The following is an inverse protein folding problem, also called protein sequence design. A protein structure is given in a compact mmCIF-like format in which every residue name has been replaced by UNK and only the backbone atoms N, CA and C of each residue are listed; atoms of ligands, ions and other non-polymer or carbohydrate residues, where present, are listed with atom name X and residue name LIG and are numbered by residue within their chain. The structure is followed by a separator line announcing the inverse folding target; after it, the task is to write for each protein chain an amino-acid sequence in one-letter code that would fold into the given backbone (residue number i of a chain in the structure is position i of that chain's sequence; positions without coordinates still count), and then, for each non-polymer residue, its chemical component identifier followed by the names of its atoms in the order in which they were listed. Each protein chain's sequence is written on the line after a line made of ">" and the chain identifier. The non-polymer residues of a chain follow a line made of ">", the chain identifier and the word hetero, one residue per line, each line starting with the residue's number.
data_IF_837151641828
#
_entry.id   IF_837151641828
#
_cell.length_a   1.000
_cell.length_b   1.000
_cell.length_c   1.000
_cell.angle_alpha   90.00
_cell.angle_beta   90.00
_cell.angle_gamma   90.00
#
_symmetry.space_group_name_H-M   'P 1'
#
loop_
_entity.id
_entity.type
_entity.pdbx_description
1 polymer ?
#
# COMPACT_ATOMS: atom_id res chain seq x y z
N UNK A 1 0.49 14.08 -6.69
CA UNK A 1 0.36 12.96 -6.79
C UNK A 1 1.27 11.84 -6.12
N UNK A 2 1.16 11.27 -5.16
CA UNK A 2 1.70 10.14 -4.55
C UNK A 2 1.68 8.84 -5.21
N UNK A 3 2.91 8.56 -5.90
CA UNK A 3 3.05 7.33 -7.10
C UNK A 3 4.06 6.89 -6.75
N UNK A 4 4.42 5.31 -6.37
CA UNK A 4 5.43 4.64 -6.71
C UNK A 4 5.79 4.58 -4.79
N UNK A 5 7.24 4.42 -4.77
CA UNK A 5 7.84 3.85 -3.27
C UNK A 5 7.87 5.07 -2.34
N UNK A 6 8.56 6.07 -2.81
CA UNK A 6 9.06 7.20 -1.92
C UNK A 6 7.58 8.10 -1.96
N UNK A 7 7.35 8.67 -2.50
CA UNK A 7 6.29 9.33 -2.77
C UNK A 7 4.91 8.48 -1.23
N UNK A 8 4.45 7.32 -1.66
CA UNK A 8 3.67 6.60 -0.86
C UNK A 8 4.11 6.37 0.62
N UNK A 9 5.27 6.56 0.82
CA UNK A 9 6.03 6.62 2.09
C UNK A 9 5.79 8.17 2.87
N UNK A 10 6.23 9.31 1.68
CA UNK A 10 5.79 10.39 2.86
C UNK A 10 4.77 10.58 2.48
N UNK A 11 3.46 10.27 2.01
CA UNK A 11 2.06 10.19 2.27
C UNK A 11 1.82 9.69 3.31
N UNK A 12 2.24 8.47 3.91
CA UNK A 12 2.35 7.79 4.94
C UNK A 12 2.45 8.76 5.97
N UNK A 13 3.75 9.00 6.40
CA UNK A 13 4.30 9.87 6.94
C UNK A 13 3.84 11.29 7.32
N UNK A 14 3.01 12.14 6.63
CA UNK A 14 2.18 12.89 6.58
C UNK A 14 1.18 12.63 6.89
N UNK A 15 0.67 11.99 6.79
CA UNK A 15 -0.91 11.31 7.26
C UNK A 15 -0.91 10.77 8.59
N UNK A 16 0.35 10.67 9.33
CA UNK A 16 0.58 10.32 10.55
C UNK A 16 0.70 11.13 11.38
N UNK A 17 1.57 12.18 10.89
CA UNK A 17 2.03 13.42 11.57
C UNK A 17 1.44 14.61 11.81
N UNK A 18 -0.16 14.77 10.52
CA UNK A 18 -0.52 15.73 10.32
C UNK A 18 -2.05 14.91 11.33
N UNK A 19 -1.97 16.13 12.83
CA UNK A 19 -3.84 16.29 13.50
C UNK A 19 -4.03 16.53 12.66
N UNK A 20 -4.27 17.48 11.86
CA UNK A 20 -5.60 17.69 11.01
C UNK A 20 -6.40 16.98 10.67
N UNK A 21 -8.16 17.39 11.75
CA UNK A 21 -9.15 17.20 11.35
C UNK A 21 -9.89 17.66 10.25
N UNK A 22 -9.27 18.13 8.94
CA UNK A 22 -9.93 18.85 7.96
C UNK A 22 -8.85 17.88 6.66
N UNK A 23 -9.99 18.08 5.56
CA UNK A 23 -10.16 17.00 4.44
C UNK A 23 -8.52 17.08 4.07
N UNK A 24 -7.93 15.51 3.60
CA UNK A 24 -6.91 15.49 3.28
C UNK A 24 -7.05 15.21 1.51
N UNK A 25 -6.33 15.43 0.75
CA UNK A 25 -6.41 15.09 -0.84
C UNK A 25 -6.83 13.22 -1.07
N UNK A 26 -6.94 13.13 -1.92
CA UNK A 26 -7.75 11.82 -2.21
C UNK A 26 -6.10 10.72 -2.48
N UNK A 27 -4.99 11.58 -2.98
CA UNK A 27 -4.00 11.10 -3.66
C UNK A 27 -3.10 10.63 -2.47
N UNK A 28 -3.26 12.27 -1.34
CA UNK A 28 -2.59 11.60 0.02
C UNK A 28 -3.24 10.21 0.44
N UNK A 29 -4.32 10.43 0.45
CA UNK A 29 -5.00 9.10 1.10
C UNK A 29 -4.54 7.92 0.14
N UNK A 30 -4.40 7.96 -0.73
CA UNK A 30 -4.48 6.87 -1.47
C UNK A 30 -2.67 6.66 -1.42
N UNK A 31 -1.80 7.23 -1.23
CA UNK A 31 -0.47 6.55 -1.08
C UNK A 31 0.03 6.32 0.37
N UNK A 32 -0.98 7.04 1.32
CA UNK A 32 -0.49 6.53 2.57
C UNK A 32 -1.36 5.06 2.95
N UNK A 33 -2.01 5.14 2.14
CA UNK A 33 -2.82 3.29 2.31
C UNK A 33 -2.53 2.52 1.51
N UNK A 34 -1.64 2.83 0.35
CA UNK A 34 -0.50 1.76 -0.81
C UNK A 34 0.39 1.80 0.02
N UNK A 35 0.86 2.37 0.40
CA UNK A 35 2.35 2.29 1.93
C UNK A 35 2.05 0.94 2.98
N UNK A 36 0.41 1.97 3.96
CA UNK A 36 0.38 0.78 4.92
C UNK A 36 0.58 -0.17 4.32
N UNK A 37 -0.88 -0.50 3.54
CA UNK A 37 -1.40 -1.77 3.10
C UNK A 37 -0.09 -2.48 2.36
N UNK A 38 0.54 -2.27 1.61
CA UNK A 38 1.89 -2.72 1.25
C UNK A 38 2.54 -3.31 2.48
N UNK A 39 2.61 -2.71 3.36
CA UNK A 39 3.60 -2.74 5.18
C UNK A 39 3.20 -3.83 5.77
N UNK A 40 1.30 -3.61 5.72
CA UNK A 40 0.75 -4.93 6.38
C UNK A 40 0.78 -6.19 5.95
N UNK A 41 0.93 -6.28 4.45
CA UNK A 41 0.70 -7.43 3.83
C UNK A 41 2.06 -7.97 3.73
N UNK A 42 2.59 -7.54 3.64
CA UNK A 42 4.32 -8.21 3.75
C UNK A 42 4.74 -8.37 5.09
N UNK A 43 4.31 -7.51 5.97
CA UNK A 43 4.54 -7.91 7.75
C UNK A 43 3.75 -9.29 7.43
N UNK A 44 2.19 -9.41 7.44
CA UNK A 44 1.82 -10.87 7.44
C UNK A 44 2.28 -11.68 7.05
N UNK A 45 2.66 -11.93 5.53
CA UNK A 45 3.04 -12.78 4.83
C UNK A 45 4.73 -13.66 5.36
N UNK A 46 5.83 -12.58 5.59
CA UNK A 46 6.50 -13.19 5.82
C UNK A 46 6.71 -13.64 7.87
N UNK A 47 5.60 -13.14 8.30
CA UNK A 47 5.21 -13.70 9.57
C UNK A 47 4.83 -15.15 9.28
N UNK A 48 3.99 -15.55 7.98
CA UNK A 48 2.90 -16.70 8.24
C UNK A 48 4.58 -17.83 7.01
N UNK A 49 5.08 -17.05 6.39
CA UNK A 49 6.36 -17.76 5.81
C UNK A 49 6.24 -18.54 4.27
N UNK A 50 4.65 -18.37 3.86
CA UNK A 50 4.46 -19.68 2.77
C UNK A 50 4.23 -18.61 1.25
N UNK A 51 5.15 -19.09 0.44
CA UNK A 51 4.97 -18.98 -0.40
C UNK A 51 3.22 -18.45 -1.44
N UNK A 52 3.18 -17.49 -2.17
CA UNK A 52 1.91 -17.56 -2.96
C UNK A 52 2.03 -17.09 -4.68
N UNK A 53 0.93 -17.33 -5.14
CA UNK A 53 1.04 -16.77 -6.43
C UNK A 53 1.09 -15.12 -6.68
N UNK A 54 1.87 -14.52 -7.21
CA UNK A 54 1.81 -13.20 -7.51
C UNK A 54 -0.12 -12.76 -7.85
N UNK A 55 -1.06 -13.36 -8.29
CA UNK A 55 -2.38 -13.10 -8.75
C UNK A 55 -2.95 -12.80 -7.39
N UNK A 56 -2.96 -14.29 -6.68
CA UNK A 56 -3.29 -13.92 -5.28
C UNK A 56 -2.73 -13.01 -3.83
N UNK A 57 -1.61 -12.84 -4.39
CA UNK A 57 -0.85 -11.58 -3.50
C UNK A 57 -1.20 -10.40 -3.52
N UNK A 58 -1.33 -10.11 -4.95
CA UNK A 58 -2.32 -8.63 -5.57
C UNK A 58 -3.59 -8.80 -5.01
N UNK A 59 -4.09 -9.69 -5.26
CA UNK A 59 -5.56 -9.69 -4.72
C UNK A 59 -5.94 -9.57 -3.19
N UNK A 60 -5.06 -10.23 -2.31
CA UNK A 60 -4.73 -10.26 -1.04
C UNK A 60 -4.58 -8.51 -0.57
N UNK A 61 -3.11 -7.83 -1.24
CA UNK A 61 -2.71 -6.74 -1.36
C UNK A 61 -4.04 -5.52 -1.59
N UNK A 62 -4.95 -5.45 -2.70
CA UNK A 62 -6.25 -5.21 -2.41
C UNK A 62 -6.93 -4.69 -1.70
N UNK A 63 -7.40 -6.30 -1.34
CA UNK A 63 -7.82 -5.72 0.09
C UNK A 63 -7.85 -4.89 1.44
N UNK A 64 -6.47 -5.46 1.75
CA UNK A 64 -6.07 -4.80 2.69
C UNK A 64 -5.71 -3.43 2.16
N UNK A 65 -5.13 -2.29 1.03
CA UNK A 65 -5.38 -1.36 0.65
C UNK A 65 -6.41 -0.87 0.66
N UNK A 66 -7.55 -1.52 0.28
CA UNK A 66 -9.11 -0.72 0.55
C UNK A 66 -9.29 -0.53 1.81
N UNK A 67 -9.21 -0.99 2.81
CA UNK A 67 -9.29 -0.52 4.13
C UNK A 67 -8.80 -0.04 5.01
N UNK A 68 -7.76 0.54 4.23
CA UNK A 68 -6.38 1.35 4.40
C UNK A 68 -7.52 2.49 4.18
N UNK A 69 -7.64 2.52 3.13
CA UNK A 69 -8.30 3.67 2.46
C UNK A 69 -9.61 3.97 3.09
N UNK A 70 -10.71 3.31 3.99
CA UNK A 70 -11.71 3.62 4.83
C UNK A 70 -11.57 3.93 5.92
N UNK A 71 -10.30 3.34 7.03
CA UNK A 71 -10.34 4.04 7.60
C UNK A 71 -9.62 5.65 7.68
N UNK A 72 -8.55 5.38 6.82
CA UNK A 72 -7.85 7.34 6.46
C UNK A 72 -9.17 8.19 6.16
N UNK A 73 -10.23 7.58 5.30
CA UNK A 73 -11.03 8.47 4.63
C UNK A 73 -12.26 8.35 6.11
N UNK A 74 -12.64 7.71 6.66
CA UNK A 74 -13.38 7.64 7.86
C UNK A 74 -12.68 9.14 9.37
N UNK A 75 -11.36 8.70 9.25
CA UNK A 75 -10.49 9.34 10.65
C UNK A 75 -10.28 10.84 9.80
N UNK A 76 -10.16 11.56 8.81
CA UNK A 76 -9.62 12.32 8.24
C UNK A 76 -10.96 12.93 7.16
N UNK A 77 -11.92 12.99 7.37
CA UNK A 77 -12.95 13.24 6.70
C UNK A 77 -12.88 13.80 4.92
N UNK A 78 -13.76 12.37 4.43
CA UNK A 78 -13.36 12.62 2.87
C UNK A 78 -14.90 12.29 2.30
N UNK A 79 -15.23 13.11 1.40
CA UNK A 79 -16.71 12.32 0.67
C UNK A 79 -16.54 11.62 -0.57
N UNK A 80 -17.76 10.96 -0.70
CA UNK A 80 -18.26 9.94 -1.51
C UNK A 80 -17.03 9.47 -2.43
N UNK A 81 -17.03 10.57 -3.26
CA UNK A 81 -16.78 10.84 -4.91
C UNK A 81 -14.97 10.70 -4.48
N UNK A 82 -14.12 11.20 -3.81
CA UNK A 82 -12.93 11.62 -3.22
C UNK A 82 -12.48 9.79 -2.55
N UNK A 83 -13.22 9.25 -1.49
CA UNK A 83 -12.68 8.00 -1.44
C UNK A 83 -12.91 6.76 -2.51
N UNK A 84 -13.81 6.96 -3.49
CA UNK A 84 -13.67 6.02 -4.58
C UNK A 84 -12.50 6.68 -5.39
N UNK A 85 -12.46 7.69 -5.23
CA UNK A 85 -10.55 7.74 -6.39
C UNK A 85 -9.43 7.91 -5.38
N UNK A 86 -9.55 7.99 -4.03
CA UNK A 86 -8.58 7.13 -3.60
C UNK A 86 -8.36 6.02 -3.51
N UNK A 87 -9.62 5.26 -3.39
CA UNK A 87 -9.32 3.69 -3.38
C UNK A 87 -8.95 3.28 -4.51
N UNK A 88 -9.26 3.86 -5.85
CA UNK A 88 -8.95 3.23 -6.84
C UNK A 88 -7.27 3.41 -7.30
N UNK A 89 -6.58 4.90 -6.77
CA UNK A 89 -5.49 5.03 -6.88
C UNK A 89 -4.77 4.08 -5.85
N UNK A 90 -5.05 3.93 -5.23
CA UNK A 90 -4.46 3.10 -3.73
C UNK A 90 -4.30 2.14 -4.15
N UNK A 91 -5.24 1.04 -4.92
CA UNK A 91 -5.34 -0.22 -5.69
C UNK A 91 -3.53 -0.17 -6.76
N UNK A 92 -4.02 0.68 -7.53
CA UNK A 92 -3.13 0.94 -8.60
C UNK A 92 -1.53 0.86 -8.08
N UNK A 93 -2.14 2.25 -7.33
CA UNK A 93 -0.27 2.57 -6.90
C UNK A 93 0.43 1.24 -5.64
N UNK A 94 -0.52 0.47 -5.27
CA UNK A 94 0.24 -1.08 -4.53
C UNK A 94 0.23 -1.73 -5.27
N UNK A 95 -0.39 -2.11 -6.47
CA UNK A 95 -0.22 -2.81 -7.66
C UNK A 95 1.05 -2.53 -8.25
N UNK A 96 1.20 -1.40 -8.65
CA UNK A 96 2.75 -1.08 -9.26
C UNK A 96 4.22 -0.89 -8.33
N UNK A 97 3.62 -0.90 -6.68
CA UNK A 97 4.99 -0.51 -6.18
C UNK A 97 4.98 -2.41 -5.84
N UNK A 98 4.16 -3.54 -5.77
CA UNK A 98 4.26 -4.90 -6.00
C UNK A 98 5.45 -5.19 -7.16
N UNK A 99 4.39 -4.92 -8.22
CA UNK A 99 4.94 -5.31 -9.61
C UNK A 99 6.70 -4.88 -9.60
N UNK A 100 7.15 -3.47 -9.43
CA UNK A 100 8.10 -3.27 -9.41
C UNK A 100 9.08 -4.16 -8.41
N UNK A 101 8.35 -4.26 -7.39
CA UNK A 101 9.43 -5.04 -6.28
C UNK A 101 9.67 -6.35 -6.25
N UNK A 102 8.42 -7.10 -6.64
CA UNK A 102 9.19 -8.98 -6.67
C UNK A 102 8.24 -9.30 -8.31
N UNK A 103 7.72 -8.60 -8.91
CA UNK A 103 7.45 -9.20 -10.11
C UNK A 103 8.52 -8.84 -11.48
N UNK A 104 8.90 -7.76 -11.64
CA UNK A 104 10.00 -7.31 -12.72
C UNK A 104 11.58 -7.75 -12.25
N UNK A 105 11.59 -7.96 -13.36
CA UNK A 105 13.33 -8.86 -13.44
C UNK A 105 13.35 -10.04 -12.12
N UNK A 106 12.18 -10.38 -11.74
CA UNK A 106 12.81 -11.75 -10.62
C UNK A 106 12.08 -12.98 -11.36
N UNK A 107 11.86 -13.28 -12.38
CA UNK A 107 11.85 -14.35 -13.46
C UNK A 107 10.71 -15.75 -12.66
N UNK A 108 10.30 -15.67 -11.37
CA UNK A 108 9.71 -16.21 -10.70
C UNK A 108 8.15 -15.94 -10.93
N UNK A 109 7.22 -17.10 -11.20
CA UNK A 109 6.14 -16.70 -11.36
C UNK A 109 5.42 -16.47 -9.50
N UNK A 110 5.76 -16.38 -8.50
CA UNK A 110 5.49 -16.80 -7.41
C UNK A 110 6.40 -15.38 -6.31
N UNK A 111 5.69 -15.51 -5.45
CA UNK A 111 5.96 -14.61 -4.31
C UNK A 111 6.59 -15.84 -2.81
N UNK A 112 7.95 -15.76 -2.96
CA UNK A 112 8.48 -16.29 -1.66
C UNK A 112 9.32 -15.49 -0.38
N UNK A 113 8.44 -15.28 0.71
CA UNK A 113 9.23 -14.30 1.77
C UNK A 113 10.47 -14.93 1.88
N UNK A 114 10.93 -15.82 2.04
CA UNK A 114 12.40 -16.32 2.41
C UNK A 114 13.43 -16.37 1.35
N UNK A 115 13.06 -15.77 0.02
CA UNK A 115 13.76 -15.22 -1.58
C UNK A 115 13.74 -14.19 -1.58
N UNK A 116 12.78 -13.33 -1.53
CA UNK A 116 12.12 -11.95 -1.85
C UNK A 116 13.03 -11.26 -0.70
N UNK A 117 13.81 -10.48 -0.45
CA UNK A 117 13.97 -9.02 0.47
C UNK A 117 13.12 -8.26 0.25
N UNK A 118 12.96 -7.90 1.69
CA UNK A 118 11.83 -6.93 2.12
C UNK A 118 11.97 -5.59 1.31
N UNK A 119 11.54 -4.26 0.84
CA UNK A 119 11.98 -3.17 0.44
C UNK A 119 12.20 -2.69 1.42
N UNK A 120 13.45 -1.56 1.73
CA UNK A 120 13.98 -0.97 2.28
C UNK A 120 13.33 0.63 3.06
N UNK A 121 12.07 0.82 2.31
CA UNK A 121 11.71 1.87 3.14
C UNK A 121 11.06 1.84 4.24
N UNK A 122 10.53 0.30 4.19
CA UNK A 122 10.00 -0.55 5.33
C UNK A 122 10.69 -0.48 6.76
N UNK A 123 12.27 -0.24 6.31
CA UNK A 123 12.89 -0.72 7.98
C UNK A 123 13.25 0.57 8.28
N UNK A 124 12.60 1.99 7.94
CA UNK A 124 12.18 2.95 9.08
C UNK A 124 11.00 3.05 9.42
N UNK A 125 10.48 1.46 9.63
CA UNK A 125 8.72 1.51 10.10
C UNK A 125 8.22 0.44 10.91
#
# INVERSE_FOLDING_TARGET
>A
MAWGWQESEEAHRRVEHEQHEGHLSHELIAGAASFAGMKAWEDHQRKEGKTVNHAFAKEALAAIVGSQVERLAETKGMDQVEKMRAHEHAKKNAEHMYDEHYVRGQGASEFNPHEHRRHEAFDRW
#
